data_IF_441103921719
#
_entry.id   IF_441103921719
#
_cell.length_a   1.000
_cell.length_b   1.000
_cell.length_c   1.000
_cell.angle_alpha   90.00
_cell.angle_beta   90.00
_cell.angle_gamma   90.00
#
_symmetry.space_group_name_H-M   'P 1'
#
loop_
_entity.id
_entity.type
_entity.pdbx_description
1 polymer ?
#
# COMPACT_ATOMS: atom_id res chain seq x y z
N UNK A 1 -0.23 16.10 10.93
CA UNK A 1 -1.42 15.78 12.61
C UNK A 1 -0.94 13.84 12.17
N UNK A 2 -0.95 13.08 13.35
CA UNK A 2 -0.82 11.79 13.57
C UNK A 2 -2.24 11.16 13.76
N UNK A 3 -3.29 11.99 13.64
CA UNK A 3 -4.87 12.15 13.62
C UNK A 3 -5.54 12.02 12.41
N UNK A 4 -4.57 11.97 11.54
CA UNK A 4 -5.22 11.77 9.93
C UNK A 4 -5.16 10.44 9.69
N UNK A 5 -6.01 10.22 9.12
CA UNK A 5 -7.06 8.45 8.32
C UNK A 5 -6.19 8.74 7.06
N UNK A 6 -5.65 7.07 6.41
CA UNK A 6 -6.00 6.39 5.31
C UNK A 6 -4.14 7.58 5.00
N UNK A 7 -3.32 7.56 5.77
CA UNK A 7 -2.32 7.58 5.83
C UNK A 7 -1.26 6.93 5.01
N UNK A 8 0.01 7.14 4.12
CA UNK A 8 0.74 6.34 3.76
C UNK A 8 2.05 6.57 5.01
N UNK A 9 2.49 5.37 4.94
CA UNK A 9 3.49 4.56 5.71
C UNK A 9 4.34 3.68 5.09
N UNK A 10 5.69 3.53 6.03
CA UNK A 10 6.62 2.86 5.64
C UNK A 10 7.36 3.00 6.94
N UNK A 11 7.97 1.48 7.86
CA UNK A 11 8.64 1.45 8.56
C UNK A 11 9.93 0.90 8.17
N UNK A 12 11.05 2.11 8.30
CA UNK A 12 12.57 1.65 8.39
C UNK A 12 13.28 1.41 9.51
N UNK A 13 13.69 0.24 9.61
CA UNK A 13 14.13 -0.17 11.51
C UNK A 13 13.23 0.13 12.54
N UNK A 14 14.17 1.06 13.05
CA UNK A 14 13.27 1.81 14.09
C UNK A 14 12.15 3.13 14.03
N UNK A 15 12.15 3.52 12.78
CA UNK A 15 11.76 4.62 12.15
C UNK A 15 10.20 4.59 11.66
N UNK A 16 9.55 4.94 11.83
CA UNK A 16 7.68 5.40 10.96
C UNK A 16 7.97 6.33 10.25
N UNK A 17 7.66 6.29 8.79
CA UNK A 17 7.35 7.14 8.33
C UNK A 17 6.07 7.81 7.67
N UNK A 18 5.24 8.48 8.19
CA UNK A 18 3.96 9.02 7.53
C UNK A 18 4.12 9.74 6.56
N UNK A 19 3.11 9.79 5.40
CA UNK A 19 3.13 10.65 4.50
C UNK A 19 1.38 11.12 4.67
N UNK A 20 0.94 12.38 4.74
CA UNK A 20 -0.15 13.06 4.32
C UNK A 20 -1.38 12.36 4.64
N UNK A 21 -2.40 12.23 4.06
CA UNK A 21 -3.36 11.01 4.92
C UNK A 21 -4.60 12.71 5.10
N UNK A 22 -6.04 12.09 5.47
CA UNK A 22 -6.91 13.41 5.15
C UNK A 22 -7.33 13.39 7.05
N UNK A 23 -7.60 14.47 7.08
CA UNK A 23 -7.88 15.00 8.28
C UNK A 23 -8.67 16.44 8.95
N UNK A 24 -9.65 16.68 9.82
CA UNK A 24 -9.99 17.73 10.05
C UNK A 24 -8.63 19.01 10.48
N UNK A 25 -8.34 19.58 9.89
CA UNK A 25 -7.82 20.84 9.80
C UNK A 25 -8.13 21.82 11.28
N UNK A 26 -7.85 21.89 12.93
CA UNK A 26 -8.81 22.93 13.55
C UNK A 26 -8.57 24.14 13.31
N UNK A 27 -6.98 24.54 12.54
CA UNK A 27 -6.80 25.57 12.40
C UNK A 27 -8.18 26.77 10.98
N UNK A 28 -8.17 25.83 10.16
CA UNK A 28 -9.17 26.22 8.73
C UNK A 28 -10.44 25.99 9.31
N UNK A 29 -10.97 25.11 10.21
CA UNK A 29 -11.93 24.17 10.66
C UNK A 29 -12.96 23.46 8.99
N UNK A 30 -11.84 22.91 8.54
CA UNK A 30 -11.70 22.38 6.95
C UNK A 30 -11.12 20.81 7.57
N UNK A 31 -11.89 19.97 6.60
CA UNK A 31 -11.70 18.46 5.86
C UNK A 31 -10.38 18.88 4.60
N UNK A 32 -8.86 18.59 5.09
CA UNK A 32 -8.20 18.67 4.19
C UNK A 32 -6.91 17.15 4.32
N UNK A 33 -6.28 16.84 2.81
CA UNK A 33 -5.29 16.32 2.91
C UNK A 33 -4.62 16.87 2.91
N UNK A 34 -3.36 16.27 4.15
CA UNK A 34 -2.30 16.85 4.67
C UNK A 34 -0.70 16.91 4.02
N UNK A 35 -0.75 18.26 3.61
CA UNK A 35 0.40 17.90 2.88
C UNK A 35 2.41 17.92 3.75
N UNK A 36 2.67 16.72 4.66
CA UNK A 36 3.48 16.69 5.42
C UNK A 36 3.88 15.26 5.31
N UNK A 37 5.35 15.36 5.73
CA UNK A 37 5.83 13.72 5.96
C UNK A 37 6.16 13.92 7.57
N UNK A 38 6.00 12.83 8.01
CA UNK A 38 6.95 13.11 9.04
C UNK A 38 7.44 11.79 9.58
N UNK A 39 8.50 11.72 10.64
CA UNK A 39 9.18 10.57 11.02
C UNK A 39 9.02 10.21 12.58
N UNK A 40 8.91 9.26 12.97
CA UNK A 40 8.39 8.89 14.49
C UNK A 40 9.64 7.87 14.73
N UNK A 41 10.30 7.81 16.01
CA UNK A 41 11.22 7.18 16.58
C UNK A 41 10.26 6.14 17.73
N UNK A 42 9.84 5.06 16.75
CA UNK A 42 9.00 3.85 17.67
C UNK A 42 9.49 3.41 19.33
N UNK A 43 10.75 3.29 19.20
CA UNK A 43 11.49 2.75 20.65
C UNK A 43 10.79 4.42 21.60
N UNK A 44 11.23 5.24 21.77
CA UNK A 44 10.28 6.53 22.58
C UNK A 44 9.01 6.15 22.72
N UNK A 45 8.52 5.83 21.14
CA UNK A 45 6.97 6.23 21.42
C UNK A 45 6.67 4.81 22.21
N UNK A 46 6.82 3.57 22.08
CA UNK A 46 6.66 2.02 22.60
C UNK A 46 7.19 2.37 23.71
N UNK A 47 7.86 3.55 24.44
CA UNK A 47 8.42 2.88 25.87
C UNK A 47 7.37 4.44 26.67
N UNK A 48 6.80 5.29 25.85
CA UNK A 48 6.25 6.29 26.29
C UNK A 48 4.53 5.75 26.63
N UNK A 49 4.25 4.66 25.82
CA UNK A 49 2.99 4.30 25.66
C UNK A 49 2.88 3.13 26.66
N UNK A 50 4.03 2.30 26.84
CA UNK A 50 4.22 1.34 28.16
C UNK A 50 4.18 1.97 29.32
N UNK A 51 4.18 3.38 29.58
CA UNK A 51 4.68 4.23 30.91
C UNK A 51 6.02 4.00 31.69
N UNK A 52 6.86 3.32 30.79
CA UNK A 52 8.36 3.24 31.10
C UNK A 52 8.83 4.61 30.95
N UNK A 53 8.46 5.49 30.03
CA UNK A 53 8.94 7.22 30.02
C UNK A 53 7.37 7.95 30.32
N UNK A 54 8.07 8.89 31.41
CA UNK A 54 6.63 9.64 31.94
C UNK A 54 6.30 10.82 30.53
N UNK A 55 7.06 11.10 29.72
CA UNK A 55 6.70 11.47 28.65
C UNK A 55 7.51 11.08 27.26
N UNK A 56 6.49 11.86 25.98
CA UNK A 56 7.05 11.53 25.08
C UNK A 56 8.57 12.68 24.98
N UNK A 57 9.73 12.24 24.37
CA UNK A 57 10.83 12.98 23.75
C UNK A 57 10.54 14.15 22.87
N UNK A 58 10.99 15.29 22.90
CA UNK A 58 10.66 16.32 22.03
C UNK A 58 10.91 15.86 20.29
N UNK A 59 11.83 15.20 20.25
CA UNK A 59 12.26 14.62 19.02
C UNK A 59 12.10 13.27 18.09
N UNK A 60 11.40 12.61 19.58
CA UNK A 60 10.60 11.39 18.91
C UNK A 60 9.88 11.39 17.80
N UNK A 61 9.21 12.55 17.06
CA UNK A 61 8.42 13.02 16.44
C UNK A 61 8.84 14.45 15.61
N UNK A 62 9.33 14.04 14.65
CA UNK A 62 10.16 15.17 13.57
C UNK A 62 8.53 15.12 12.22
N UNK A 63 8.65 16.32 11.85
CA UNK A 63 7.63 16.71 10.75
C UNK A 63 8.28 17.90 9.66
N UNK A 64 8.26 17.36 8.55
CA UNK A 64 8.55 18.53 7.32
C UNK A 64 7.09 19.00 6.50
N UNK A 65 6.77 19.74 6.24
CA UNK A 65 5.50 20.41 5.07
C UNK A 65 6.31 19.86 3.40
N UNK A 66 5.52 19.41 2.46
CA UNK A 66 6.22 19.30 1.63
C UNK A 66 6.31 20.74 0.54
N UNK A 67 6.61 20.69 -0.53
CA UNK A 67 6.43 21.82 -1.56
C UNK A 67 5.52 21.95 -2.31
N UNK A 68 4.79 23.24 -2.33
CA UNK A 68 3.23 23.51 -2.70
C UNK A 68 3.62 24.21 -3.88
N UNK A 69 3.17 23.48 -4.61
CA UNK A 69 3.24 23.83 -6.02
C UNK A 69 2.06 24.58 -6.42
N UNK A 70 2.05 25.12 -7.49
CA UNK A 70 0.72 26.16 -8.45
C UNK A 70 0.40 26.00 -9.33
N UNK A 71 1.84 24.65 -10.01
CA UNK A 71 1.01 24.18 -11.36
C UNK A 71 0.05 22.81 -10.94
N UNK A 72 0.14 22.08 -11.94
CA UNK A 72 -0.74 20.79 -12.04
C UNK A 72 0.16 19.02 -11.57
N UNK A 73 1.30 19.34 -11.24
CA UNK A 73 2.03 18.72 -11.03
C UNK A 73 1.86 17.97 -9.59
N UNK A 74 2.14 19.08 -9.07
CA UNK A 74 1.50 18.56 -7.13
C UNK A 74 0.51 19.18 -6.69
N UNK A 75 -0.82 19.49 -7.21
CA UNK A 75 -2.14 20.00 -6.54
C UNK A 75 -2.26 19.93 -5.34
N UNK A 76 -2.12 20.66 -4.37
CA UNK A 76 -2.19 20.79 -2.87
C UNK A 76 -1.20 20.46 -2.23
N UNK A 77 0.20 20.36 -2.94
CA UNK A 77 1.26 20.17 -2.17
C UNK A 77 1.95 18.35 -2.44
N UNK A 78 3.72 18.58 -2.41
CA UNK A 78 4.16 17.06 -2.79
C UNK A 78 3.49 15.70 -1.90
N UNK A 79 2.91 16.01 -1.10
CA UNK A 79 2.68 15.49 0.04
C UNK A 79 1.20 15.33 0.23
N UNK A 80 0.55 16.03 -0.42
CA UNK A 80 -0.71 15.92 -0.34
C UNK A 80 -1.53 14.74 -0.95
N UNK A 81 -1.71 13.96 -0.27
CA UNK A 81 -2.06 12.77 -0.69
C UNK A 81 -2.61 11.75 0.32
N UNK A 82 -3.77 11.00 0.34
CA UNK A 82 -4.57 10.06 0.71
C UNK A 82 -4.87 8.79 0.13
N UNK A 83 -4.97 7.68 0.79
CA UNK A 83 -5.20 6.33 -0.16
C UNK A 83 -4.32 6.24 -0.97
N UNK A 84 -3.28 6.33 -1.03
CA UNK A 84 -1.60 5.88 -1.72
C UNK A 84 -1.46 4.76 -1.07
N UNK A 85 0.04 4.66 -1.80
CA UNK A 85 1.25 3.69 -0.99
C UNK A 85 2.25 4.69 -0.76
N UNK A 86 3.33 4.20 0.20
CA UNK A 86 4.56 4.44 0.17
C UNK A 86 5.56 3.51 0.26
N UNK A 87 6.59 3.09 -0.34
CA UNK A 87 7.52 2.24 -0.51
C UNK A 87 8.67 2.78 -0.57
N UNK A 88 9.74 2.25 -0.03
CA UNK A 88 11.07 2.15 0.04
C UNK A 88 11.79 1.68 -1.19
N UNK A 89 12.70 2.79 -1.84
CA UNK A 89 13.58 1.56 -3.11
C UNK A 89 14.57 0.80 -2.34
N UNK A 90 14.67 -0.51 -2.12
CA UNK A 90 15.83 -0.97 -1.35
C UNK A 90 16.99 -1.27 -1.83
N UNK A 91 17.35 -0.79 -3.44
CA UNK A 91 18.57 -0.42 -3.59
C UNK A 91 19.53 1.00 -3.78
N UNK A 92 18.22 2.00 -2.91
CA UNK A 92 18.86 3.02 -2.72
C UNK A 92 18.39 3.48 -1.43
N UNK A 93 18.94 3.76 -0.96
CA UNK A 93 19.15 3.57 0.99
C UNK A 93 17.94 4.61 1.32
N UNK A 94 18.05 5.64 0.90
CA UNK A 94 17.44 6.74 1.73
C UNK A 94 16.18 7.18 0.49
N UNK A 95 16.27 6.72 -0.71
CA UNK A 95 14.78 7.07 -1.74
C UNK A 95 13.24 6.24 -1.43
N UNK A 96 12.64 6.84 -1.59
CA UNK A 96 11.47 6.60 -1.00
C UNK A 96 10.15 6.68 -2.29
N UNK A 97 9.24 6.20 -2.74
CA UNK A 97 8.11 6.42 -3.96
C UNK A 97 6.27 7.08 -3.08
N UNK A 98 6.11 7.41 -3.02
CA UNK A 98 4.62 7.60 -2.51
C UNK A 98 3.82 7.50 -4.34
N UNK A 99 2.89 6.71 -3.86
CA UNK A 99 2.45 6.07 -4.70
C UNK A 99 1.20 6.21 -5.27
N UNK A 100 0.69 7.27 -6.38
CA UNK A 100 -0.75 7.08 -6.44
C UNK A 100 -1.95 7.62 -5.71
N UNK A 101 -2.81 7.79 -5.13
CA UNK A 101 -3.76 8.13 -4.05
C UNK A 101 -4.60 9.56 -4.78
N UNK A 102 -5.11 10.14 -3.39
CA UNK A 102 -5.42 11.50 -4.38
C UNK A 102 -5.11 12.48 -3.03
N UNK A 103 -5.62 13.87 -3.63
CA UNK A 103 -5.93 15.13 -2.81
C UNK A 103 -7.28 15.40 -3.04
N UNK A 104 -7.68 15.65 -1.27
CA UNK A 104 -9.16 15.40 -1.37
C UNK A 104 -9.45 16.42 0.23
N UNK A 105 -10.12 17.81 -0.67
CA UNK A 105 -11.00 18.97 0.86
C UNK A 105 -12.14 18.90 1.15
N UNK A 106 -12.81 19.39 1.67
CA UNK A 106 -14.06 19.18 2.06
C UNK A 106 -14.39 17.52 2.62
N UNK A 107 -15.42 18.10 3.37
CA UNK A 107 -15.89 16.72 3.84
C UNK A 107 -16.37 16.02 2.82
N UNK A 108 -16.36 14.70 2.98
CA UNK A 108 -16.63 13.35 2.42
C UNK A 108 -17.59 12.88 2.46
N UNK A 109 -18.27 12.83 0.92
CA UNK A 109 -19.93 12.71 0.63
C UNK A 109 -19.43 11.49 0.03
N UNK A 110 -20.30 10.61 0.05
CA UNK A 110 -20.70 9.50 -1.24
C UNK A 110 -20.84 9.88 -2.78
N UNK A 111 -19.69 9.61 -3.24
CA UNK A 111 -19.83 9.78 -4.62
C UNK A 111 -18.57 11.26 -5.10
N UNK A 112 -18.14 11.87 -3.58
CA UNK A 112 -17.68 12.87 -3.49
C UNK A 112 -15.58 12.27 -3.90
N UNK A 113 -15.36 13.46 -4.95
CA UNK A 113 -13.92 12.55 -5.53
C UNK A 113 -12.72 14.01 -5.32
N UNK A 114 -11.73 13.89 -4.76
CA UNK A 114 -10.51 14.46 -4.50
C UNK A 114 -9.85 14.95 -6.34
N UNK A 115 -9.14 15.33 -6.06
CA UNK A 115 -7.64 15.48 -7.31
C UNK A 115 -6.90 14.47 -7.54
N UNK A 116 -6.95 12.92 -8.02
CA UNK A 116 -6.14 11.99 -8.04
C UNK A 116 -4.45 12.53 -8.37
N UNK A 117 -3.68 12.42 -7.85
CA UNK A 117 -2.18 12.12 -8.50
C UNK A 117 -1.93 11.71 -9.74
N UNK A 118 -2.31 10.50 -9.66
CA UNK A 118 -2.21 9.57 -10.89
C UNK A 118 -0.27 9.38 -11.47
N UNK A 119 0.19 9.70 -10.86
CA UNK A 119 1.68 9.21 -10.70
C UNK A 119 2.41 8.64 -9.21
N UNK A 120 3.61 8.66 -9.81
CA UNK A 120 4.62 8.27 -8.68
C UNK A 120 5.17 9.55 -8.33
N UNK A 121 5.62 9.61 -7.16
CA UNK A 121 6.64 11.10 -6.69
C UNK A 121 7.43 10.50 -5.61
N UNK A 122 8.78 10.51 -6.53
CA UNK A 122 10.12 9.60 -5.69
C UNK A 122 10.70 11.13 -5.35
N UNK A 123 11.33 10.42 -3.81
CA UNK A 123 12.21 11.52 -3.41
C UNK A 123 13.04 10.81 -2.31
N UNK A 124 14.25 11.46 -1.88
CA UNK A 124 14.96 10.89 -1.24
C UNK A 124 14.84 11.59 0.96
N UNK A 125 14.94 10.83 1.95
CA UNK A 125 14.42 11.40 3.09
C UNK A 125 15.97 11.55 3.69
N UNK A 126 16.14 12.74 4.47
CA UNK A 126 17.25 12.82 5.42
C UNK A 126 16.61 12.84 6.82
N UNK A 127 17.18 12.37 7.85
CA UNK A 127 16.56 12.40 8.92
C UNK A 127 17.72 11.80 10.00
N UNK A 128 17.69 13.02 11.21
CA UNK A 128 18.59 12.42 12.64
C UNK A 128 17.92 13.03 13.85
N UNK A 129 17.18 11.71 14.45
CA UNK A 129 16.00 11.83 15.65
C UNK A 129 17.14 12.45 16.83
N UNK A 130 18.38 12.50 16.64
CA UNK A 130 19.18 12.75 18.52
C UNK A 130 19.52 14.96 17.84
N UNK A 131 19.26 15.28 16.49
CA UNK A 131 19.33 16.49 16.21
C UNK A 131 18.13 16.82 16.26
N UNK A 132 17.40 16.33 15.57
CA UNK A 132 15.72 16.66 15.66
C UNK A 132 15.62 17.27 14.17
N UNK A 133 16.03 16.51 13.24
CA UNK A 133 15.79 17.07 11.60
C UNK A 133 15.53 15.80 10.82
N UNK A 134 14.63 16.97 10.36
CA UNK A 134 13.86 15.72 9.20
C UNK A 134 13.69 16.58 7.73
N UNK A 135 14.01 16.20 6.66
CA UNK A 135 14.03 17.16 5.49
C UNK A 135 14.07 16.01 4.35
N UNK A 136 13.63 16.43 2.89
CA UNK A 136 13.67 15.56 1.92
C UNK A 136 14.30 15.91 0.49
N UNK A 137 14.63 15.56 -0.72
CA UNK A 137 15.07 16.33 -1.38
C UNK A 137 15.15 15.42 -2.57
N UNK A 138 15.64 15.60 -3.72
CA UNK A 138 15.94 14.86 -5.11
C UNK A 138 14.98 14.82 -5.66
N UNK A 139 13.36 15.26 -5.90
CA UNK A 139 11.82 15.23 -5.95
C UNK A 139 11.89 15.07 -7.53
N UNK A 140 11.41 13.68 -7.76
CA UNK A 140 10.93 13.35 -9.55
C UNK A 140 9.41 13.13 -9.41
N UNK A 141 8.54 13.15 -10.69
CA UNK A 141 7.24 12.70 -10.48
C UNK A 141 7.33 12.01 -12.24
N UNK A 142 6.34 11.15 -12.01
CA UNK A 142 6.45 9.96 -13.35
C UNK A 142 4.99 9.65 -13.56
N UNK A 143 4.55 9.98 -14.60
CA UNK A 143 4.65 10.74 -15.48
C UNK A 143 4.27 12.09 -14.87
N UNK A 144 4.86 12.72 -15.70
CA UNK A 144 5.01 14.29 -15.35
C UNK A 144 3.27 15.07 -15.43
N UNK A 145 2.93 15.35 -14.90
CA UNK A 145 1.53 15.34 -14.67
C UNK A 145 0.39 14.91 -14.58
N UNK A 146 1.03 13.48 -14.22
CA UNK A 146 0.08 12.64 -14.15
C UNK A 146 -1.16 11.51 -15.34
N UNK A 147 -1.12 10.29 -15.18
CA UNK A 147 -1.71 9.91 -16.50
C UNK A 147 -3.38 9.02 -15.77
N UNK A 148 -4.35 10.24 -16.10
CA UNK A 148 -5.59 9.53 -15.41
C UNK A 148 -6.40 8.34 -16.37
N UNK A 149 -5.43 8.30 -17.78
CA UNK A 149 -6.02 7.01 -18.10
C UNK A 149 -5.99 5.78 -17.72
N UNK A 150 -4.54 5.48 -17.04
CA UNK A 150 -4.01 4.37 -16.56
C UNK A 150 -3.41 4.32 -15.19
N UNK A 151 -3.43 5.47 -14.33
CA UNK A 151 -3.06 5.63 -13.26
C UNK A 151 -4.18 6.22 -12.34
N UNK A 152 -4.70 6.63 -12.08
CA UNK A 152 -6.18 6.89 -11.36
C UNK A 152 -6.56 5.95 -10.37
N UNK A 153 -5.88 5.60 -9.27
CA UNK A 153 -6.18 5.01 -8.75
C UNK A 153 -6.03 5.66 -6.93
N UNK A 154 -7.02 4.73 -6.22
CA UNK A 154 -6.51 5.06 -4.85
C UNK A 154 -7.17 4.26 -3.98
N UNK A 155 -6.96 3.65 -2.38
CA UNK A 155 -7.27 2.69 -1.72
C UNK A 155 -6.79 1.25 -2.60
N UNK A 156 -5.64 0.92 -2.55
CA UNK A 156 -5.14 -0.08 -3.47
C UNK A 156 -4.03 -1.06 -2.52
N UNK A 157 -3.83 -1.61 -3.29
CA UNK A 157 -2.82 -2.74 -2.78
C UNK A 157 -1.08 -2.81 -3.02
N UNK A 158 -0.40 -2.03 -2.94
CA UNK A 158 0.55 -1.82 -2.74
C UNK A 158 1.73 -2.83 -2.17
N UNK A 159 2.81 -3.44 -3.07
CA UNK A 159 3.50 -4.45 -2.55
C UNK A 159 5.09 -4.18 -3.17
N UNK A 160 6.47 -4.56 -2.43
CA UNK A 160 7.32 -4.52 -2.98
C UNK A 160 7.47 -6.15 -3.64
N UNK A 161 7.73 -6.11 -4.94
CA UNK A 161 8.40 -7.53 -5.63
C UNK A 161 9.73 -7.90 -6.30
N UNK A 162 9.85 -8.96 -6.06
CA UNK A 162 11.42 -9.38 -5.90
C UNK A 162 11.13 -10.56 -7.66
N UNK A 163 12.40 -10.13 -8.18
CA UNK A 163 12.90 -11.08 -9.35
C UNK A 163 14.12 -11.68 -9.60
N UNK A 164 14.25 -12.67 -10.80
CA UNK A 164 15.72 -12.84 -10.36
C UNK A 164 16.32 -11.50 -11.28
N UNK A 165 17.22 -11.17 -11.25
CA UNK A 165 17.89 -9.80 -11.74
C UNK A 165 19.24 -10.24 -13.36
N UNK A 166 18.84 -11.40 -13.70
CA UNK A 166 19.72 -12.57 -14.97
C UNK A 166 20.90 -12.40 -14.27
N UNK A 167 21.77 -12.26 -13.46
CA UNK A 167 22.96 -12.12 -13.18
C UNK A 167 22.99 -12.93 -11.77
N UNK A 168 22.24 -13.48 -11.36
CA UNK A 168 22.22 -14.66 -10.43
C UNK A 168 21.80 -13.70 -9.34
N UNK A 169 21.69 -12.85 -8.86
CA UNK A 169 20.68 -12.00 -8.11
C UNK A 169 19.52 -11.89 -7.91
N UNK A 170 18.99 -10.69 -6.81
CA UNK A 170 17.62 -10.46 -6.74
C UNK A 170 17.49 -8.50 -7.00
N UNK A 171 16.23 -8.44 -8.49
CA UNK A 171 16.10 -7.30 -8.22
C UNK A 171 14.71 -7.33 -7.71
N UNK A 172 14.46 -6.23 -6.69
CA UNK A 172 13.09 -5.42 -6.38
C UNK A 172 12.43 -4.68 -6.98
N UNK A 173 11.31 -4.33 -7.32
CA UNK A 173 10.67 -3.49 -8.01
C UNK A 173 9.44 -3.37 -6.95
N UNK A 174 8.20 -2.58 -7.35
CA UNK A 174 7.27 -2.49 -6.43
C UNK A 174 5.94 -2.34 -7.46
N UNK A 175 4.74 -2.99 -7.07
CA UNK A 175 3.68 -3.40 -8.11
C UNK A 175 2.19 -2.96 -7.31
N UNK A 176 1.43 -2.18 -7.80
CA UNK A 176 0.08 -1.75 -7.24
C UNK A 176 -1.02 -2.29 -7.70
N UNK A 177 -1.52 -2.67 -7.06
CA UNK A 177 -2.90 -4.19 -7.46
C UNK A 177 -4.12 -3.21 -7.62
N UNK A 178 -4.93 -3.86 -8.37
CA UNK A 178 -6.73 -2.64 -7.82
C UNK A 178 -6.37 -1.40 -7.69
N UNK A 179 -7.65 -1.24 -6.47
CA UNK A 179 -7.29 0.13 -6.46
C UNK A 179 -8.54 0.76 -7.22
N UNK A 180 -9.53 2.03 -6.74
CA UNK A 180 -10.84 2.59 -6.76
C UNK A 180 -10.08 4.10 -7.33
N UNK A 181 -10.81 4.77 -7.88
CA UNK A 181 -12.16 4.44 -8.97
C UNK A 181 -11.78 4.23 -10.32
N UNK A 182 -11.89 3.17 -11.34
CA UNK A 182 -11.77 3.30 -12.83
C UNK A 182 -12.99 3.93 -13.21
N UNK A 183 -12.33 4.73 -14.40
CA UNK A 183 -13.14 5.69 -14.95
C UNK A 183 -14.29 6.64 -13.81
N UNK A 184 -14.35 6.92 -13.04
CA UNK A 184 -14.82 7.34 -11.84
C UNK A 184 -15.73 6.60 -10.88
N UNK A 185 -15.56 5.24 -11.56
CA UNK A 185 -16.71 4.03 -10.66
C UNK A 185 -15.82 2.61 -10.55
N UNK A 186 -16.05 1.84 -10.29
CA UNK A 186 -15.42 0.79 -10.83
C UNK A 186 -14.21 0.17 -9.93
N UNK A 187 -13.61 -0.75 -10.19
CA UNK A 187 -11.99 -1.40 -9.50
C UNK A 187 -10.87 -1.34 -10.63
N UNK A 188 -10.09 -1.15 -10.71
CA UNK A 188 -8.86 -1.33 -11.41
C UNK A 188 -8.81 -2.75 -11.19
N UNK A 189 -8.38 -3.42 -12.40
CA UNK A 189 -7.95 -4.41 -12.56
C UNK A 189 -6.55 -5.19 -12.53
N UNK A 190 -5.89 -4.07 -13.91
CA UNK A 190 -4.67 -4.35 -14.30
C UNK A 190 -3.45 -4.01 -13.07
N UNK A 191 -2.30 -4.79 -12.92
CA UNK A 191 -1.57 -4.54 -12.12
C UNK A 191 -0.91 -3.43 -12.69
N UNK A 192 0.13 -2.11 -12.13
CA UNK A 192 1.32 -1.16 -12.55
C UNK A 192 2.43 -1.90 -11.92
N UNK A 193 3.49 -1.80 -12.97
CA UNK A 193 4.94 -2.06 -12.40
C UNK A 193 5.21 -0.92 -11.82
N UNK A 194 6.21 -0.81 -11.10
CA UNK A 194 7.11 0.47 -10.56
C UNK A 194 8.57 0.16 -10.82
N UNK A 195 9.25 0.93 -11.31
CA UNK A 195 10.64 0.45 -11.33
C UNK A 195 11.59 1.47 -10.24
N UNK A 196 12.65 1.37 -10.03
CA UNK A 196 13.63 2.06 -9.23
C UNK A 196 13.84 3.14 -9.14
N UNK A 197 13.78 3.59 -10.55
CA UNK A 197 13.38 4.86 -11.25
C UNK A 197 12.23 5.67 -11.10
N UNK A 198 11.21 5.28 -10.49
CA UNK A 198 9.64 5.60 -10.34
C UNK A 198 8.98 5.89 -11.64
N UNK A 199 9.30 4.58 -12.58
CA UNK A 199 8.28 4.84 -13.77
C UNK A 199 7.59 3.67 -13.92
N UNK A 200 6.24 4.20 -13.60
CA UNK A 200 5.03 3.57 -13.82
C UNK A 200 4.83 2.59 -15.05
N UNK A 201 4.94 1.54 -15.57
CA UNK A 201 4.22 0.53 -16.60
C UNK A 201 3.27 -0.27 -16.06
N UNK A 202 2.03 -0.58 -16.92
CA UNK A 202 0.90 -1.01 -17.30
C UNK A 202 0.72 -1.87 -18.50
N UNK A 203 0.52 -2.89 -18.90
CA UNK A 203 -0.15 -3.39 -20.03
C UNK A 203 -1.86 -2.68 -20.03
N UNK A 204 -1.77 -2.25 -21.33
CA UNK A 204 -3.54 -1.53 -21.28
C UNK A 204 -4.44 -2.64 -22.01
N UNK A 205 -5.44 -3.42 -21.11
CA UNK A 205 -6.22 -4.75 -21.41
C UNK A 205 -7.43 -4.02 -23.27
N UNK A 206 -6.70 -2.76 -23.44
CA UNK A 206 -7.75 -2.49 -24.54
C UNK A 206 -6.71 -2.31 -26.20
N UNK A 207 -5.25 -2.15 -25.57
CA UNK A 207 -4.65 -2.45 -26.82
C UNK A 207 -4.06 -3.70 -26.64
N UNK A 208 -4.22 -4.62 -25.68
CA UNK A 208 -3.38 -5.97 -25.17
C UNK A 208 -4.48 -6.86 -24.93
N UNK A 209 -5.28 -7.66 -25.33
CA UNK A 209 -6.27 -8.72 -25.18
C UNK A 209 -5.64 -9.58 -23.98
N UNK A 210 -4.24 -9.83 -24.18
CA UNK A 210 -3.49 -10.95 -23.47
C UNK A 210 -3.04 -10.39 -22.13
N UNK A 211 -3.26 -8.90 -22.08
CA UNK A 211 -3.14 -8.63 -20.66
C UNK A 211 -3.79 -9.21 -19.23
N UNK A 212 -2.90 -9.60 -18.32
CA UNK A 212 -3.51 -9.99 -17.13
C UNK A 212 -4.83 -8.94 -16.55
N UNK A 213 -5.83 -9.30 -15.82
CA UNK A 213 -6.67 -8.74 -15.44
C UNK A 213 -7.24 -9.74 -13.85
N UNK A 214 -7.18 -9.11 -12.68
CA UNK A 214 -7.99 -9.46 -11.46
C UNK A 214 -9.02 -9.92 -11.91
N UNK A 215 -9.35 -11.23 -11.74
CA UNK A 215 -10.97 -11.60 -11.57
C UNK A 215 -11.60 -11.19 -10.30
N UNK A 216 -10.92 -11.17 -9.48
CA UNK A 216 -11.08 -10.82 -7.75
C UNK A 216 -10.18 -9.59 -7.33
N UNK A 217 -11.31 -8.39 -7.98
CA UNK A 217 -10.14 -7.08 -7.27
C UNK A 217 -10.33 -6.28 -6.44
N UNK A 218 -9.71 -7.20 -5.44
CA UNK A 218 -9.23 -7.30 -3.75
C UNK A 218 -8.73 -5.92 -3.53
N UNK A 219 -8.75 -4.57 -2.88
CA UNK A 219 -8.08 -3.83 -2.49
C UNK A 219 -8.22 -3.34 -1.08
N UNK A 220 -7.50 -2.66 -0.53
CA UNK A 220 -7.29 -2.77 0.48
C UNK A 220 -7.02 -4.12 1.87
N UNK A 221 -6.50 -4.79 1.00
CA UNK A 221 -6.37 -6.31 1.80
C UNK A 221 -5.49 -6.22 2.64
N UNK A 222 -5.63 -7.56 3.58
CA UNK A 222 -3.80 -7.33 4.45
C UNK A 222 -3.17 -8.32 3.23
N UNK A 223 -1.90 -8.54 3.33
CA UNK A 223 -1.10 -8.79 2.55
C UNK A 223 -0.09 -9.38 2.79
N UNK A 224 0.37 -10.40 2.23
CA UNK A 224 1.64 -11.51 2.46
C UNK A 224 2.57 -12.01 1.22
N UNK A 225 3.38 -11.28 0.98
CA UNK A 225 4.73 -11.66 0.13
C UNK A 225 5.00 -12.74 0.52
N UNK A 226 5.48 -13.52 -0.80
CA UNK A 226 6.21 -14.63 -0.78
C UNK A 226 7.16 -15.22 -2.15
N UNK A 227 8.55 -15.18 -2.06
CA UNK A 227 9.43 -15.10 -3.04
C UNK A 227 9.81 -16.72 -3.15
N UNK A 228 10.10 -17.21 -4.12
CA UNK A 228 10.42 -18.53 -4.19
C UNK A 228 11.69 -17.97 -5.27
N UNK A 229 13.49 -17.58 -4.89
CA UNK A 229 14.37 -17.84 -5.60
C UNK A 229 14.94 -18.58 -6.28
N UNK A 230 14.73 -20.07 -6.10
CA UNK A 230 14.61 -21.32 -6.90
C UNK A 230 13.84 -21.32 -8.42
N UNK A 231 12.62 -20.59 -8.10
CA UNK A 231 11.72 -20.90 -9.24
C UNK A 231 12.09 -19.39 -9.92
N UNK A 232 12.41 -18.42 -9.24
CA UNK A 232 12.02 -16.79 -9.56
C UNK A 232 10.37 -16.37 -9.67
N UNK A 233 9.77 -16.94 -8.86
CA UNK A 233 8.19 -16.73 -8.89
C UNK A 233 7.99 -16.03 -7.25
N UNK A 234 7.16 -14.75 -7.65
CA UNK A 234 6.55 -13.75 -6.23
C UNK A 234 5.42 -14.37 -6.41
N UNK A 235 4.72 -14.60 -5.15
CA UNK A 235 3.53 -14.90 -4.97
C UNK A 235 2.89 -13.78 -3.96
N UNK A 236 1.81 -12.72 -4.29
CA UNK A 236 1.14 -12.08 -3.51
C UNK A 236 -0.14 -12.64 -2.65
N UNK A 237 -0.01 -12.64 -1.26
CA UNK A 237 -2.11 -12.98 -0.91
C UNK A 237 -2.35 -12.26 -0.13
N UNK A 238 -3.46 -11.88 -1.09
CA UNK A 238 -4.35 -11.31 -0.67
C UNK A 238 -5.52 -11.78 0.71
N UNK A 239 -5.40 -10.52 1.62
CA UNK A 239 -6.76 -11.28 3.04
C UNK A 239 -7.39 -10.56 2.56
N UNK A 240 -9.06 -11.24 2.57
CA UNK A 240 -9.66 -10.14 2.68
C UNK A 240 -10.29 -8.66 2.09
N UNK A 241 -10.41 -7.77 2.26
CA UNK A 241 -10.48 -6.41 1.77
C UNK A 241 -11.78 -5.95 1.94
N UNK A 242 -12.00 -5.23 0.48
CA UNK A 242 -12.60 -4.66 0.02
C UNK A 242 -12.89 -5.12 -1.82
N UNK A 243 -13.87 -5.55 -2.46
CA UNK A 243 -13.88 -5.81 -3.74
C UNK A 243 -14.93 -5.44 -4.69
N UNK A 244 -15.01 -5.54 -5.52
CA UNK A 244 -16.39 -5.35 -6.43
C UNK A 244 -16.77 -7.13 -6.88
N UNK A 245 -15.79 -7.55 -7.15
CA UNK A 245 -15.81 -9.17 -7.50
C UNK A 245 -15.35 -10.01 -6.17
N UNK A 246 -16.74 -11.02 -6.18
CA UNK A 246 -16.22 -12.22 -5.09
C UNK A 246 -16.32 -13.72 -6.11
N UNK A 247 -15.88 -14.76 -5.60
CA UNK A 247 -15.70 -15.91 -6.50
C UNK A 247 -16.32 -16.90 -5.73
N UNK A 248 -17.35 -17.48 -6.52
CA UNK A 248 -18.53 -18.78 -5.99
C UNK A 248 -17.57 -19.92 -6.28
N UNK A 249 -17.03 -20.94 -5.18
CA UNK A 249 -16.31 -21.66 -5.86
C UNK A 249 -17.11 -23.16 -5.83
N UNK A 250 -18.48 -23.32 -5.61
CA UNK A 250 -19.56 -23.74 -5.47
C UNK A 250 -20.20 -24.18 -7.25
N UNK A 251 -20.22 -22.60 -7.55
CA UNK A 251 -20.77 -22.51 -8.81
C UNK A 251 -19.49 -22.17 -10.24
N UNK A 252 -18.45 -22.12 -9.46
CA UNK A 252 -17.40 -20.93 -10.26
C UNK A 252 -17.43 -19.98 -11.06
N UNK A 253 -18.46 -19.10 -10.53
CA UNK A 253 -18.45 -17.85 -11.14
C UNK A 253 -17.89 -16.92 -10.31
N UNK A 254 -17.74 -15.93 -10.75
CA UNK A 254 -17.90 -14.43 -10.35
C UNK A 254 -19.22 -14.04 -10.29
N UNK A 255 -19.43 -13.48 -9.13
CA UNK A 255 -20.04 -12.00 -8.77
C UNK A 255 -19.75 -10.36 -8.49
N UNK A 256 -20.55 -9.73 -9.04
CA UNK A 256 -20.18 -8.62 -9.46
C UNK A 256 -21.28 -7.82 -8.23
N UNK A 257 -20.81 -6.94 -7.26
CA UNK A 257 -21.39 -6.12 -6.02
C UNK A 257 -20.65 -4.64 -6.37
N UNK A 258 -21.93 -3.35 -7.15
CA UNK A 258 -21.23 -2.28 -7.31
C UNK A 258 -21.41 -1.33 -6.01
N UNK A 259 -21.76 -2.04 -4.37
CA UNK A 259 -21.49 -1.22 -3.54
C UNK A 259 -20.03 -1.62 -2.85
N UNK A 260 -19.44 -2.40 -3.55
CA UNK A 260 -18.04 -2.88 -3.37
C UNK A 260 -17.99 -2.87 -1.93
N UNK A 261 -18.23 -4.88 -1.63
CA UNK A 261 -18.50 -5.20 0.09
C UNK A 261 -17.32 -5.49 0.29
N UNK A 262 -17.29 -5.22 1.77
CA UNK A 262 -15.82 -6.27 2.57
C UNK A 262 -16.52 -7.59 2.32
N UNK A 263 -14.95 -8.12 1.88
CA UNK A 263 -15.33 -9.72 1.35
C UNK A 263 -13.91 -10.47 2.37
N UNK A 264 -14.09 -12.13 2.17
CA UNK A 264 -13.52 -12.77 3.61
C UNK A 264 -12.82 -13.73 2.51
N UNK A 265 -12.76 -13.55 1.17
CA UNK A 265 -11.80 -14.55 0.54
C UNK A 265 -10.25 -14.37 0.51
N UNK A 266 -9.48 -15.04 0.16
CA UNK A 266 -8.06 -15.19 0.62
C UNK A 266 -7.61 -15.75 -1.00
N UNK A 267 -7.11 -14.91 -1.95
CA UNK A 267 -6.46 -15.06 -2.95
C UNK A 267 -5.05 -14.52 -3.14
N UNK A 268 -4.51 -15.65 -4.31
CA UNK A 268 -3.06 -15.38 -4.29
C UNK A 268 -2.99 -14.75 -5.73
N UNK A 269 -2.04 -13.77 -6.08
CA UNK A 269 -1.50 -13.04 -7.32
C UNK A 269 -0.26 -13.53 -7.50
N UNK A 270 0.01 -14.69 -8.97
CA UNK A 270 1.17 -14.96 -8.63
C UNK A 270 1.98 -14.23 -9.64
N UNK A 271 3.21 -13.66 -10.30
CA UNK A 271 4.19 -13.59 -11.05
C UNK A 271 4.82 -14.14 -11.41
N UNK A 272 5.55 -15.16 -12.36
CA UNK A 272 6.35 -16.14 -12.81
C UNK A 272 7.78 -14.81 -13.01
N UNK A 273 8.82 -16.10 -12.92
CA UNK A 273 10.02 -15.29 -13.51
C UNK A 273 10.25 -14.82 -15.04
N UNK A 274 9.17 -14.44 -15.64
CA UNK A 274 9.02 -14.01 -16.86
C UNK A 274 8.15 -12.52 -16.76
N UNK A 275 7.47 -12.19 -15.51
CA UNK A 275 6.69 -11.58 -15.60
C UNK A 275 5.29 -11.75 -15.58
N UNK A 276 5.31 -12.84 -16.21
CA UNK A 276 3.30 -13.29 -16.40
C UNK A 276 2.62 -13.20 -15.04
N UNK A 277 1.32 -12.68 -15.39
CA UNK A 277 0.55 -12.69 -13.70
C UNK A 277 -0.59 -13.93 -14.03
N UNK A 278 -0.85 -14.24 -13.12
CA UNK A 278 -2.20 -15.04 -12.74
C UNK A 278 -2.79 -15.27 -11.73
N UNK A 279 -3.74 -15.40 -11.17
CA UNK A 279 -4.54 -15.02 -10.15
C UNK A 279 -5.38 -16.57 -9.66
N UNK A 280 -5.51 -16.78 -8.38
CA UNK A 280 -5.99 -17.97 -8.37
C UNK A 280 -6.93 -17.73 -6.95
N UNK A 281 -8.27 -18.24 -6.55
CA UNK A 281 -8.94 -18.31 -5.11
C UNK A 281 -7.79 -19.23 -4.94
N UNK A 282 -8.09 -19.45 -3.08
CA UNK A 282 -7.16 -20.18 -2.71
C UNK A 282 -8.61 -20.91 -1.55
N UNK A 283 -9.01 -20.13 -0.41
CA UNK A 283 -9.92 -19.88 0.20
C UNK A 283 -10.52 -18.97 0.91
N UNK A 284 -11.65 -19.45 1.97
CA UNK A 284 -12.47 -18.17 2.28
C UNK A 284 -11.19 -18.32 3.91
N UNK A 285 -11.33 -16.96 3.93
CA UNK A 285 -11.54 -16.73 6.02
C UNK A 285 -11.97 -17.83 6.91
N UNK A 286 -11.91 -18.40 7.75
CA UNK A 286 -12.79 -18.57 8.92
C UNK A 286 -13.59 -17.55 9.26
N UNK A 287 -15.21 -18.16 9.72
CA UNK A 287 -15.85 -17.11 10.04
C UNK A 287 -15.72 -16.34 11.62
N UNK A 288 -15.29 -15.52 11.49
CA UNK A 288 -15.12 -14.64 12.46
C UNK A 288 -16.55 -14.08 13.08
N UNK A 289 -16.99 -13.71 14.34
CA UNK A 289 -18.19 -12.95 14.67
C UNK A 289 -17.58 -11.93 16.22
N UNK A 290 -18.98 -11.41 15.70
CA UNK A 290 -18.48 -9.97 17.57
C UNK A 290 -19.30 -10.50 18.42
N UNK A 291 -19.39 -9.53 19.29
CA UNK A 291 -19.53 -10.05 20.93
C UNK A 291 -21.33 -9.88 20.60
N UNK A 292 -21.65 -9.70 19.79
CA UNK A 292 -23.50 -10.03 19.28
C UNK A 292 -23.62 -11.46 18.40
N UNK A 293 -22.70 -12.05 17.96
CA UNK A 293 -22.70 -13.20 17.17
C UNK A 293 -22.66 -12.95 15.53
N UNK A 294 -22.60 -11.53 14.84
CA UNK A 294 -22.97 -11.26 14.15
C UNK A 294 -21.81 -11.64 13.24
N UNK A 295 -21.72 -12.03 12.16
CA UNK A 295 -20.79 -12.48 11.16
C UNK A 295 -19.59 -11.26 10.57
N UNK A 296 -18.39 -11.45 10.77
CA UNK A 296 -17.33 -10.13 10.24
C UNK A 296 -16.59 -10.50 9.15
N UNK A 297 -16.44 -9.58 8.13
CA UNK A 297 -16.09 -9.68 7.28
C UNK A 297 -14.84 -9.05 7.37
N UNK A 298 -13.79 -9.51 7.34
CA UNK A 298 -12.28 -8.88 7.86
C UNK A 298 -11.11 -8.74 6.76
N UNK A 299 -10.35 -7.69 7.26
CA UNK A 299 -9.03 -7.84 6.43
C UNK A 299 -8.71 -6.66 5.74
N UNK A 300 -9.15 -5.55 5.60
CA UNK A 300 -9.50 -3.74 5.29
C UNK A 300 -8.75 -3.66 5.66
N UNK A 301 -7.59 -3.00 5.22
CA UNK A 301 -6.43 -2.65 6.01
C UNK A 301 -5.70 -3.41 7.30
N UNK A 302 -5.82 -4.56 7.73
CA UNK A 302 -4.94 -5.17 8.04
C UNK A 302 -3.59 -5.25 8.09
N UNK A 303 -2.69 -5.55 9.37
CA UNK A 303 -1.16 -5.78 8.42
C UNK A 303 -0.92 -7.21 9.08
N UNK A 304 -0.02 -7.57 8.14
CA UNK A 304 0.71 -8.75 8.21
C UNK A 304 1.86 -8.75 8.98
N UNK A 305 2.06 -9.15 10.19
CA UNK A 305 3.48 -9.64 10.68
C UNK A 305 4.10 -10.80 10.72
N UNK A 306 5.85 -11.28 9.80
CA UNK A 306 6.06 -12.53 10.05
C UNK A 306 6.23 -12.98 11.22
N UNK A 307 6.16 -14.32 11.43
CA UNK A 307 6.88 -15.10 13.10
C UNK A 307 7.84 -14.79 12.88
N UNK A 308 8.55 -14.72 14.80
CA UNK A 308 9.75 -14.94 14.36
C UNK A 308 10.48 -16.08 14.19
N UNK A 309 11.58 -15.85 13.73
CA UNK A 309 12.72 -16.93 13.20
C UNK A 309 12.19 -16.96 11.75
N UNK A 310 11.17 -16.79 11.39
CA UNK A 310 10.44 -17.26 9.49
C UNK A 310 11.77 -15.64 8.75
N UNK A 311 12.55 -17.10 7.65
CA UNK A 311 13.22 -16.89 6.70
C UNK A 311 12.63 -15.46 5.70
N UNK A 312 12.79 -13.98 5.84
CA UNK A 312 12.38 -13.42 4.82
C UNK A 312 13.38 -12.48 4.01
N UNK A 313 13.19 -12.25 3.23
CA UNK A 313 14.08 -11.18 2.31
C UNK A 313 13.79 -9.81 2.57
N UNK A 314 14.16 -8.29 2.00
CA UNK A 314 13.76 -7.40 2.02
C UNK A 314 12.33 -7.17 2.40
N UNK A 315 11.36 -6.00 3.14
CA UNK A 315 10.42 -5.75 3.08
C UNK A 315 9.20 -7.23 3.75
N UNK A 316 9.80 -7.79 4.33
CA UNK A 316 8.89 -8.96 5.13
C UNK A 316 7.82 -9.63 3.90
N UNK A 317 9.01 -10.01 2.81
CA UNK A 317 8.93 -11.06 1.97
C UNK A 317 9.79 -11.99 2.03
N UNK A 318 8.26 -13.30 2.56
CA UNK A 318 8.70 -14.68 3.06
C UNK A 318 9.99 -15.25 2.07
N UNK A 319 10.70 -16.10 2.41
CA UNK A 319 11.59 -17.13 1.89
C UNK A 319 11.11 -18.02 1.68
N UNK A 320 10.12 -18.58 0.60
CA UNK A 320 9.35 -20.07 0.41
C UNK A 320 10.44 -20.99 0.45
N UNK A 321 11.76 -21.18 -0.40
CA UNK A 321 12.38 -21.91 -0.45
C UNK A 321 13.31 -21.91 1.07
N UNK A 322 12.74 -22.00 1.76
CA UNK A 322 13.64 -22.16 2.92
C UNK A 322 12.44 -22.75 4.33
N UNK A 323 11.30 -23.20 3.82
CA UNK A 323 10.07 -23.45 4.45
C UNK A 323 9.96 -24.77 3.91
N UNK A 324 10.51 -25.85 5.13
CA UNK A 324 10.36 -27.44 4.55
C UNK A 324 9.25 -28.07 5.22
N UNK A 325 8.47 -27.73 6.01
CA UNK A 325 7.29 -28.31 6.43
C UNK A 325 6.15 -27.24 6.57
N UNK A 326 5.42 -27.67 7.00
CA UNK A 326 3.90 -26.88 6.93
C UNK A 326 4.50 -25.87 8.97
N UNK A 327 4.26 -24.42 8.21
CA UNK A 327 4.62 -23.45 9.43
C UNK A 327 3.92 -22.11 10.08
N UNK A 328 3.80 -21.79 10.57
CA UNK A 328 3.02 -20.94 10.81
C UNK A 328 4.23 -19.41 10.11
N UNK A 329 3.41 -18.99 9.46
CA UNK A 329 3.93 -17.58 8.36
C UNK A 329 4.05 -16.04 9.52
N UNK A 330 3.36 -16.70 10.20
CA UNK A 330 3.23 -14.99 10.74
C UNK A 330 1.59 -14.28 11.51
N UNK A 331 1.20 -13.14 11.54
CA UNK A 331 -0.03 -12.72 12.22
C UNK A 331 -0.22 -11.94 11.51
N UNK A 332 -2.12 -11.64 11.36
CA UNK A 332 -2.29 -10.63 11.13
C UNK A 332 -2.96 -9.84 12.19
N UNK A 333 -2.78 -8.43 12.21
CA UNK A 333 -3.10 -7.61 13.19
C UNK A 333 -4.22 -6.78 12.66
N UNK A 334 -5.19 -5.85 13.13
CA UNK A 334 -6.03 -4.75 12.99
C UNK A 334 -6.70 -4.68 11.78
N UNK A 335 -7.04 -3.75 11.16
CA UNK A 335 -8.04 -3.87 9.66
C UNK A 335 -9.59 -3.29 10.36
N UNK A 336 -9.96 -3.06 9.37
CA UNK A 336 -11.82 -2.70 9.88
C UNK A 336 -12.54 -3.66 9.25
N UNK A 337 -13.53 -4.62 10.41
CA UNK A 337 -15.04 -5.37 9.95
C UNK A 337 -15.83 -4.27 10.00
N UNK A 338 -16.62 -5.37 9.06
CA UNK A 338 -18.54 -5.21 8.65
C UNK A 338 -19.15 -5.93 8.80
#
# INVERSE_FOLDING_TARGET
SLSATNTQSYQDGNTLFIVGGYVFDWTTYQFTTYNALSALDLPSLVNWVKGTDSSLASNAILQTTGDASTDESYYGGFFAVTGGGLERVSQQDDRYQLIFGQNFEGGYTPGSNGVYTSQIRSFDITYDMTSGTLAYDNETVSPFGGDPSSFRRRDLNVFPILSPDGQGGIAESTVALAGVFYNGEGVWTVPVEIGPDGIPTTNNPTTDSSAFKQAMNQYESGKIGLFSNSSGEMTEVLLGGISANTFDPNSNQLSYDDNYGFNRQITAVLRDASGNYQQQYLTDFPDIYDGDDNLLYFGANARFFPAPGISVFSDDIINVDALTTETVLGHMFGGVAA
#
